data_IF_538229021396
#
_entry.id   IF_538229021396
#
_cell.length_a   1.000
_cell.length_b   1.000
_cell.length_c   1.000
_cell.angle_alpha   90.00
_cell.angle_beta   90.00
_cell.angle_gamma   90.00
#
_symmetry.space_group_name_H-M   'P 1'
#
loop_
_entity.id
_entity.type
_entity.pdbx_description
1 polymer ?
#
# COMPACT_ATOMS: atom_id res chain seq x y z
N UNK A 1 7.17 -17.77 10.10
CA UNK A 1 5.98 -17.54 11.09
C UNK A 1 5.29 -16.66 10.27
N UNK A 2 3.65 -16.74 10.23
CA UNK A 2 2.88 -16.24 9.54
C UNK A 2 2.28 -15.56 10.74
N UNK A 3 2.89 -13.96 10.18
CA UNK A 3 2.56 -12.86 11.03
C UNK A 3 0.54 -12.79 10.25
N UNK A 4 -0.64 -12.35 11.43
CA UNK A 4 -1.73 -12.76 10.80
C UNK A 4 -2.03 -11.40 10.46
N UNK A 5 -3.00 -10.96 9.12
CA UNK A 5 -2.63 -9.97 8.47
C UNK A 5 -3.90 -9.15 8.90
N UNK A 6 -3.26 -7.87 9.71
CA UNK A 6 -4.42 -7.16 9.83
C UNK A 6 -4.43 -6.18 8.56
N UNK A 7 -5.91 -6.15 8.94
CA UNK A 7 -6.55 -5.44 7.91
C UNK A 7 -6.71 -3.83 8.37
N UNK A 8 -6.92 -2.83 8.22
CA UNK A 8 -7.04 -1.58 8.84
C UNK A 8 -8.01 -1.19 8.76
N UNK A 9 -8.75 -0.42 9.85
CA UNK A 9 -10.40 -0.30 9.58
C UNK A 9 -10.76 1.05 9.02
N UNK A 10 -12.00 1.25 8.77
CA UNK A 10 -12.26 2.41 8.22
C UNK A 10 -12.09 3.86 9.21
N UNK A 11 -11.68 5.18 8.49
CA UNK A 11 -10.92 5.92 9.30
C UNK A 11 -9.69 6.10 10.52
N UNK A 12 -9.14 4.62 10.15
CA UNK A 12 -7.73 4.53 10.64
C UNK A 12 -6.77 5.18 9.48
N UNK A 13 -5.62 5.43 10.54
CA UNK A 13 -4.40 6.17 9.64
C UNK A 13 -3.19 4.61 9.41
N UNK A 14 -2.98 4.74 8.05
CA UNK A 14 -2.27 3.67 7.70
C UNK A 14 -0.74 4.62 7.62
N UNK A 15 -0.03 5.62 8.40
CA UNK A 15 1.16 6.75 8.66
C UNK A 15 0.05 7.98 8.13
N UNK A 16 0.48 8.79 7.26
CA UNK A 16 0.02 9.92 7.11
C UNK A 16 -1.68 10.10 6.38
N UNK A 17 -2.13 8.25 5.79
CA UNK A 17 -2.94 8.10 5.29
C UNK A 17 -4.16 7.72 5.45
N UNK A 18 -5.56 8.40 5.69
CA UNK A 18 -6.79 7.36 6.43
C UNK A 18 -7.15 6.77 5.53
N UNK A 19 -7.68 5.96 6.27
CA UNK A 19 -9.09 5.16 5.59
C UNK A 19 -10.29 5.06 4.98
N UNK A 20 -10.33 5.19 3.69
CA UNK A 20 -11.79 5.82 3.26
C UNK A 20 -12.56 4.41 3.06
N UNK A 21 -12.37 3.29 2.47
CA UNK A 21 -13.39 2.33 2.05
C UNK A 21 -11.97 1.04 1.77
N UNK A 22 -12.43 -0.11 1.55
CA UNK A 22 -11.85 -1.00 1.22
C UNK A 22 -12.18 -1.70 -0.40
N UNK A 23 -11.03 -1.48 -1.46
CA UNK A 23 -11.97 -0.97 -3.09
C UNK A 23 -11.58 -2.96 -3.61
N UNK A 24 -11.02 -3.15 -3.11
CA UNK A 24 -10.72 -5.07 -3.15
C UNK A 24 -9.37 -5.96 -2.51
N UNK A 25 -9.55 -7.14 -2.84
CA UNK A 25 -8.43 -8.32 -2.65
C UNK A 25 -8.21 -9.26 -3.97
N UNK A 26 -6.75 -9.34 -3.78
CA UNK A 26 -6.23 -10.54 -4.42
C UNK A 26 -5.55 -11.45 -3.85
N UNK A 27 -4.55 -12.36 -4.57
CA UNK A 27 -3.36 -12.94 -4.29
C UNK A 27 -2.43 -12.77 -3.39
N UNK A 28 -2.05 -11.11 -4.19
CA UNK A 28 -1.05 -10.12 -3.33
C UNK A 28 -1.27 -9.29 -2.25
N UNK A 29 -2.48 -8.95 -1.83
CA UNK A 29 -2.25 -7.79 -1.11
C UNK A 29 -4.12 -7.59 -0.89
N UNK A 30 -4.24 -6.19 -0.34
CA UNK A 30 -5.70 -5.47 -0.29
C UNK A 30 -5.50 -4.34 -0.65
N UNK A 31 -6.71 -3.79 -1.82
CA UNK A 31 -6.64 -2.44 -2.13
C UNK A 31 -7.78 -1.48 -0.98
N UNK A 32 -7.22 -0.46 -0.49
CA UNK A 32 -7.81 0.68 -0.07
C UNK A 32 -7.83 2.17 -0.44
N UNK A 33 -9.29 2.54 -0.91
CA UNK A 33 -9.22 3.83 -1.08
C UNK A 33 -8.72 4.24 0.03
N UNK A 34 -7.92 5.59 -0.31
CA UNK A 34 -7.33 6.37 1.22
C UNK A 34 -7.34 7.84 0.97
N UNK A 35 -7.14 8.80 2.19
CA UNK A 35 -6.95 10.10 2.11
C UNK A 35 -5.87 10.68 2.25
N UNK A 36 -5.12 11.30 2.11
CA UNK A 36 -3.82 12.35 2.53
C UNK A 36 -4.40 13.69 1.77
N UNK A 37 -3.92 15.10 2.95
CA UNK A 37 -4.18 16.12 2.46
C UNK A 37 -5.71 16.32 1.56
N UNK A 38 -6.52 16.07 1.53
CA UNK A 38 -8.06 16.19 1.04
C UNK A 38 -7.72 15.57 -0.27
N UNK A 39 -6.17 14.99 -0.81
CA UNK A 39 -6.42 14.26 -1.78
C UNK A 39 -6.46 12.43 -1.34
N UNK A 40 -7.34 11.94 -2.95
CA UNK A 40 -7.64 10.48 -3.06
C UNK A 40 -6.40 9.51 -3.33
N UNK A 41 -6.14 8.65 -2.97
CA UNK A 41 -4.90 7.62 -3.55
C UNK A 41 -5.65 6.28 -3.76
N UNK A 42 -5.10 5.16 -3.96
CA UNK A 42 -5.02 3.50 -3.93
C UNK A 42 -3.65 3.43 -2.90
N UNK A 43 -3.98 2.26 -1.87
CA UNK A 43 -3.07 1.88 -1.33
C UNK A 43 -2.89 0.46 -1.12
N UNK A 44 -2.00 -0.01 -1.43
CA UNK A 44 -2.08 -1.59 -1.63
C UNK A 44 -1.31 -2.37 -0.17
N UNK A 45 -2.01 -2.40 0.60
CA UNK A 45 -1.43 -3.45 1.58
C UNK A 45 -0.93 -4.97 1.29
N UNK A 46 0.39 -5.71 1.74
CA UNK A 46 0.98 -6.32 1.29
C UNK A 46 1.43 -6.92 2.05
N UNK A 47 1.29 -8.27 2.48
CA UNK A 47 1.55 -9.14 3.98
C UNK A 47 3.07 -9.38 3.98
N UNK A 48 3.70 -9.13 4.81
CA UNK A 48 5.39 -9.68 5.02
C UNK A 48 6.38 -8.97 4.47
N UNK A 49 7.78 -8.95 4.33
CA UNK A 49 8.95 -8.32 4.22
C UNK A 49 8.52 -7.04 2.87
N UNK A 50 9.15 -6.75 2.41
CA UNK A 50 9.70 -6.26 1.06
C UNK A 50 10.70 -7.07 0.17
N UNK A 51 10.43 -7.99 -0.26
CA UNK A 51 11.30 -8.94 -1.05
C UNK A 51 11.68 -8.49 -2.39
N UNK A 52 12.62 -9.14 -2.94
CA UNK A 52 12.76 -8.90 -3.85
C UNK A 52 11.80 -8.66 -5.24
N UNK A 53 11.06 -9.31 -5.63
CA UNK A 53 10.19 -9.50 -6.60
C UNK A 53 9.11 -7.83 -5.96
N UNK A 54 9.02 -7.81 -5.05
CA UNK A 54 7.81 -6.25 -4.53
C UNK A 54 8.92 -5.48 -4.83
N UNK A 55 9.82 -5.47 -4.64
CA UNK A 55 11.26 -4.54 -5.00
C UNK A 55 11.16 -4.12 -6.82
N UNK A 56 11.36 -4.89 -7.33
CA UNK A 56 11.44 -5.00 -8.86
C UNK A 56 9.88 -4.86 -9.32
N UNK A 57 8.65 -4.94 -8.78
CA UNK A 57 7.09 -4.17 -9.29
C UNK A 57 6.99 -2.91 -8.68
N UNK A 58 7.83 -2.30 -8.16
CA UNK A 58 8.20 -1.08 -7.68
C UNK A 58 8.83 -0.08 -8.28
N UNK A 59 10.02 -0.75 -8.78
CA UNK A 59 11.00 -0.26 -9.53
C UNK A 59 10.31 0.36 -11.17
N UNK A 60 9.49 -0.98 -11.91
CA UNK A 60 9.14 -0.96 -13.07
C UNK A 60 7.87 0.69 -12.59
N UNK A 61 7.17 0.33 -11.73
CA UNK A 61 6.44 1.93 -11.57
C UNK A 61 6.73 2.65 -11.19
N UNK A 62 7.90 3.08 -11.05
CA UNK A 62 8.71 4.55 -10.94
C UNK A 62 9.06 4.97 -11.97
N UNK A 63 9.75 4.03 -12.72
CA UNK A 63 10.46 4.34 -14.18
C UNK A 63 9.28 4.28 -15.02
N UNK A 64 7.85 3.57 -15.09
CA UNK A 64 7.40 3.74 -16.02
C UNK A 64 6.08 4.97 -16.04
N UNK A 65 6.22 5.70 -17.62
CA UNK A 65 5.36 6.54 -17.68
C UNK A 65 4.33 6.19 -18.94
N UNK A 66 3.22 6.21 -18.52
CA UNK A 66 2.15 5.68 -19.48
C UNK A 66 0.51 5.88 -18.69
N UNK A 67 -0.29 6.47 -19.70
CA UNK A 67 -1.46 6.78 -19.25
C UNK A 67 -2.30 5.49 -18.78
N UNK A 68 -2.08 4.63 -19.17
CA UNK A 68 -3.14 3.45 -19.11
C UNK A 68 -2.39 2.27 -17.53
N UNK A 69 -1.37 2.99 -16.66
CA UNK A 69 -0.81 2.49 -15.61
C UNK A 69 -0.89 3.83 -14.33
N UNK A 70 -1.42 3.59 -13.38
CA UNK A 70 -1.35 4.58 -12.51
C UNK A 70 0.40 4.54 -11.85
N UNK A 71 0.42 5.87 -11.47
CA UNK A 71 1.30 6.38 -10.91
C UNK A 71 1.77 6.02 -10.19
N UNK A 72 2.80 5.62 -9.34
CA UNK A 72 3.56 5.56 -8.54
C UNK A 72 3.57 6.73 -7.43
N UNK A 73 4.05 6.85 -6.14
CA UNK A 73 3.76 7.85 -5.64
C UNK A 73 4.17 7.63 -4.21
N UNK A 74 4.78 6.14 -3.41
CA UNK A 74 5.87 6.33 -2.34
C UNK A 74 4.78 4.37 -2.03
N UNK A 75 5.56 4.05 -1.04
CA UNK A 75 5.60 2.89 -0.04
C UNK A 75 6.29 3.19 1.34
N UNK A 76 5.79 2.06 2.45
CA UNK A 76 6.74 2.29 3.44
C UNK A 76 6.11 0.81 4.24
N UNK A 77 6.14 0.42 5.31
CA UNK A 77 6.29 -0.37 6.36
C UNK A 77 4.71 0.24 7.66
N UNK A 78 3.90 -0.64 7.33
CA UNK A 78 2.96 -0.39 8.38
C UNK A 78 2.33 -1.76 9.21
N UNK A 79 1.98 -2.07 10.25
CA UNK A 79 2.50 -0.56 11.32
C UNK A 79 3.98 -0.57 11.49
N UNK A 80 4.18 0.51 11.61
CA UNK A 80 5.84 0.96 11.52
C UNK A 80 6.93 0.18 12.53
N UNK A 81 7.60 -0.78 11.58
CA UNK A 81 8.45 -1.27 12.55
C UNK A 81 9.57 -0.76 13.79
N UNK A 82 9.00 -1.48 14.63
CA UNK A 82 10.11 -1.60 15.94
C UNK A 82 11.41 -1.51 16.04
N UNK A 83 11.77 -1.68 14.95
CA UNK A 83 13.40 -1.38 14.31
C UNK A 83 13.66 -0.86 12.88
N UNK A 84 14.51 -0.46 12.39
CA UNK A 84 14.75 -0.14 11.08
C UNK A 84 15.76 -1.20 10.94
#
# INVERSE_FOLDING_TARGET
>A
MYVARRDPDTDEAIGDYKVVTRLGAGGRGVVYKVERGGRLFALKLLPGPMDGRTKREIGILVLLENPGVVRYVGSDFWPHPARG
#
